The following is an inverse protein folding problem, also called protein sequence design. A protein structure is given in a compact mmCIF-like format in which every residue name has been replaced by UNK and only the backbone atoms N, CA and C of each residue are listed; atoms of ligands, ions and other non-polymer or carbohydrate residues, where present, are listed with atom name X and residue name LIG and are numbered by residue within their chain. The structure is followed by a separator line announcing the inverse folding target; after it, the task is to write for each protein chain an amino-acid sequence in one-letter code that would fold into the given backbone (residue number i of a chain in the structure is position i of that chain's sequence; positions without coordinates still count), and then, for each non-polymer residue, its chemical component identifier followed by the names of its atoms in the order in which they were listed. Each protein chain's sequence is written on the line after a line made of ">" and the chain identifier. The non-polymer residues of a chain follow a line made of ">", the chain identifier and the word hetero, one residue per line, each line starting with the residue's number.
data_IF_831564875746
#
_entry.id   IF_831564875746
#
_cell.length_a   1.000
_cell.length_b   1.000
_cell.length_c   1.000
_cell.angle_alpha   90.00
_cell.angle_beta   90.00
_cell.angle_gamma   90.00
#
_symmetry.space_group_name_H-M   'P 1'
#
loop_
_entity.id
_entity.type
_entity.pdbx_description
1 polymer ?
#
# COMPACT_ATOMS: atom_id res chain seq x y z
N UNK A 1 -23.73 37.64 -16.90
CA UNK A 1 -24.56 36.49 -16.20
C UNK A 1 -23.71 35.50 -16.67
N UNK A 2 -23.66 34.58 -17.74
CA UNK A 2 -23.07 33.47 -18.15
C UNK A 2 -21.67 33.06 -18.33
N UNK A 3 -20.88 34.13 -17.62
CA UNK A 3 -19.04 33.67 -18.07
C UNK A 3 -19.19 33.49 -16.03
N UNK A 4 -19.18 33.92 -15.27
CA UNK A 4 -19.37 34.07 -13.88
C UNK A 4 -19.60 32.33 -13.30
N UNK A 5 -20.64 31.94 -14.11
CA UNK A 5 -21.50 31.03 -14.04
C UNK A 5 -20.59 29.33 -14.60
N UNK A 6 -19.62 30.08 -15.56
CA UNK A 6 -19.47 28.86 -16.47
C UNK A 6 -18.16 28.88 -16.15
N UNK A 7 -17.39 29.90 -15.32
CA UNK A 7 -16.00 29.40 -14.69
C UNK A 7 -16.18 29.18 -13.45
N UNK A 8 -17.32 29.00 -12.61
CA UNK A 8 -17.47 28.66 -11.35
C UNK A 8 -17.57 26.59 -11.62
N UNK A 9 -18.70 26.31 -12.55
CA UNK A 9 -18.55 24.74 -12.61
C UNK A 9 -17.62 24.05 -13.59
N UNK A 10 -16.69 25.05 -14.08
CA UNK A 10 -14.96 24.10 -14.49
C UNK A 10 -14.44 24.10 -13.21
N UNK A 11 -13.69 22.50 -13.45
CA UNK A 11 -12.41 22.33 -12.32
C UNK A 11 -11.49 21.57 -12.98
N UNK A 12 -11.04 21.86 -14.46
CA UNK A 12 -9.98 21.79 -15.32
C UNK A 12 -9.12 22.87 -15.25
N UNK A 13 -7.90 23.16 -15.17
CA UNK A 13 -6.88 24.00 -14.77
C UNK A 13 -6.92 24.70 -16.12
N UNK A 14 -6.82 23.93 -16.94
CA UNK A 14 -6.18 24.26 -18.60
C UNK A 14 -7.63 24.71 -19.34
N UNK A 15 -8.85 24.07 -18.68
CA UNK A 15 -10.08 24.71 -19.38
C UNK A 15 -10.72 25.78 -18.91
N UNK A 16 -10.37 26.65 -17.53
CA UNK A 16 -10.38 27.53 -17.20
C UNK A 16 -9.21 28.49 -17.14
N UNK A 17 -8.20 28.05 -17.58
CA UNK A 17 -7.59 29.25 -18.39
C UNK A 17 -7.46 29.23 -19.84
N UNK A 18 -7.93 28.47 -20.29
CA UNK A 18 -8.53 29.05 -21.50
C UNK A 18 -9.72 29.44 -21.67
N UNK A 19 -10.78 29.78 -21.02
CA UNK A 19 -12.05 30.27 -20.62
C UNK A 19 -11.44 31.57 -20.06
N UNK A 20 -10.39 31.99 -19.43
CA UNK A 20 -10.00 33.29 -19.03
C UNK A 20 -9.22 33.98 -20.12
N UNK A 21 -8.46 33.28 -21.09
CA UNK A 21 -7.88 33.84 -21.99
C UNK A 21 -8.77 33.90 -23.57
N UNK A 22 -10.06 33.32 -23.59
CA UNK A 22 -10.60 33.88 -24.58
C UNK A 22 -11.79 34.88 -23.92
N UNK A 23 -12.22 35.21 -23.13
CA UNK A 23 -12.82 36.02 -22.58
C UNK A 23 -12.04 37.30 -22.65
N UNK A 24 -10.68 37.66 -22.51
CA UNK A 24 -10.03 38.57 -22.37
C UNK A 24 -9.57 38.70 -23.99
N UNK A 25 -9.42 37.88 -24.79
CA UNK A 25 -9.30 37.86 -26.01
C UNK A 25 -10.62 38.42 -26.59
N UNK A 26 -11.74 38.23 -26.98
CA UNK A 26 -12.45 38.75 -27.27
C UNK A 26 -13.08 40.65 -26.58
N UNK A 27 -12.26 41.04 -25.33
CA UNK A 27 -12.84 42.43 -24.89
C UNK A 27 -11.72 43.31 -25.41
N UNK A 28 -10.31 42.82 -25.38
CA UNK A 28 -8.83 43.23 -25.12
C UNK A 28 -8.31 43.18 -26.48
N UNK A 29 -7.98 41.96 -27.00
CA UNK A 29 -7.29 41.86 -28.33
C UNK A 29 -6.03 41.80 -27.95
N UNK A 30 -5.34 41.41 -27.20
CA UNK A 30 -4.14 40.77 -26.90
C UNK A 30 -3.43 39.98 -28.21
N UNK A 31 -2.41 39.91 -28.58
CA UNK A 31 -1.75 39.13 -29.27
C UNK A 31 -1.40 37.92 -28.46
N UNK A 32 -1.08 37.42 -27.12
CA UNK A 32 -1.25 36.39 -26.21
C UNK A 32 -1.86 36.42 -24.63
N UNK A 33 -2.05 36.17 -24.45
CA UNK A 33 -2.65 35.47 -22.70
C UNK A 33 -2.04 34.40 -21.84
N UNK A 34 -1.23 34.48 -21.22
CA UNK A 34 -0.61 33.74 -20.60
C UNK A 34 -1.16 33.85 -18.94
N UNK A 35 -1.50 32.41 -18.60
CA UNK A 35 -1.72 32.30 -17.26
C UNK A 35 -0.96 31.59 -16.47
N UNK A 36 -0.06 31.86 -15.46
CA UNK A 36 0.69 31.49 -14.27
C UNK A 36 0.06 31.02 -12.71
N UNK A 37 0.47 30.15 -12.66
CA UNK A 37 -0.48 29.31 -10.94
C UNK A 37 0.87 29.45 -10.20
N UNK A 38 0.41 29.70 -9.18
CA UNK A 38 1.84 29.56 -8.14
C UNK A 38 2.10 27.65 -7.47
N UNK A 39 3.74 27.82 -7.42
CA UNK A 39 4.35 26.81 -7.12
C UNK A 39 4.60 26.76 -5.76
N UNK A 40 3.83 26.68 -4.54
CA UNK A 40 4.71 27.07 -3.59
C UNK A 40 6.00 25.57 -2.80
N UNK A 41 5.57 24.72 -3.45
CA UNK A 41 7.02 24.05 -3.30
C UNK A 41 8.02 24.36 -4.26
N UNK A 42 8.02 24.97 -5.38
CA UNK A 42 9.23 24.94 -6.08
C UNK A 42 9.49 26.41 -5.68
N UNK A 43 8.55 27.36 -5.14
CA UNK A 43 9.09 28.82 -5.10
C UNK A 43 9.18 29.60 -6.30
N UNK A 44 7.72 29.33 -7.13
CA UNK A 44 7.85 30.00 -8.66
C UNK A 44 6.07 29.71 -8.96
N UNK A 45 6.12 30.38 -10.15
CA UNK A 45 4.76 30.64 -11.17
C UNK A 45 5.21 30.09 -11.79
N UNK A 46 3.97 28.78 -12.15
CA UNK A 46 4.41 28.16 -13.62
C UNK A 46 3.26 28.11 -14.51
N UNK A 47 3.55 28.56 -16.19
CA UNK A 47 2.86 28.80 -17.21
C UNK A 47 1.47 27.50 -17.04
N UNK A 48 0.19 27.94 -17.34
CA UNK A 48 -0.96 26.84 -17.49
C UNK A 48 -0.44 26.47 -18.85
N UNK A 49 -0.01 25.10 -19.18
CA UNK A 49 0.33 24.17 -20.81
C UNK A 49 1.57 24.00 -20.63
N UNK A 50 2.38 24.59 -20.28
CA UNK A 50 3.85 24.45 -19.96
C UNK A 50 4.51 25.52 -20.10
N UNK A 51 5.88 25.50 -20.20
CA UNK A 51 6.95 25.86 -20.75
C UNK A 51 8.06 26.73 -19.35
N UNK A 52 8.68 27.96 -19.49
CA UNK A 52 9.14 28.42 -18.49
C UNK A 52 8.50 29.09 -17.81
N UNK A 53 8.67 29.70 -15.95
CA UNK A 53 7.58 30.51 -15.26
C UNK A 53 8.96 31.58 -14.60
N UNK A 54 8.37 31.79 -13.71
CA UNK A 54 8.56 32.98 -13.11
C UNK A 54 8.87 32.67 -11.75
N UNK A 55 9.82 32.94 -11.02
CA UNK A 55 10.29 33.25 -10.06
C UNK A 55 9.31 33.83 -8.54
N UNK A 56 9.21 32.90 -7.62
CA UNK A 56 8.03 33.79 -6.41
C UNK A 56 9.16 35.02 -6.09
N UNK A 57 10.07 34.94 -5.67
CA UNK A 57 11.12 36.12 -5.21
C UNK A 57 11.68 37.02 -6.59
N UNK A 58 10.66 36.95 -7.63
CA UNK A 58 11.17 38.05 -8.88
C UNK A 58 10.81 39.28 -8.40
N UNK A 59 11.01 40.48 -9.14
CA UNK A 59 10.80 41.90 -8.61
C UNK A 59 8.94 42.21 -9.22
N UNK A 60 8.98 41.96 -10.38
CA UNK A 60 7.31 41.75 -10.73
C UNK A 60 6.73 40.82 -10.02
N UNK A 61 6.96 39.90 -9.40
CA UNK A 61 5.90 38.71 -8.65
C UNK A 61 5.93 39.67 -7.27
N UNK A 62 6.66 40.20 -6.76
CA UNK A 62 6.77 40.89 -5.40
C UNK A 62 6.29 42.04 -5.61
N UNK A 63 6.29 43.14 -6.24
CA UNK A 63 5.70 44.50 -6.77
C UNK A 63 3.88 44.23 -6.78
N UNK A 64 3.56 42.84 -7.85
CA UNK A 64 2.25 42.46 -7.68
C UNK A 64 1.70 42.15 -6.95
N UNK A 65 2.27 41.30 -5.55
CA UNK A 65 2.13 40.83 -4.46
C UNK A 65 2.03 42.27 -3.38
N UNK A 66 2.64 43.01 -3.68
CA UNK A 66 2.40 44.12 -2.50
C UNK A 66 1.35 44.93 -2.84
N UNK A 67 1.11 45.64 -3.96
CA UNK A 67 0.44 46.49 -4.62
C UNK A 67 -0.97 45.96 -4.71
N UNK A 68 -1.16 44.23 -5.70
CA UNK A 68 -2.31 43.75 -5.82
C UNK A 68 -2.79 45.22 -7.18
N UNK A 69 -2.05 45.66 -7.72
CA UNK A 69 -2.83 46.16 -8.87
C UNK A 69 -1.93 45.67 -10.53
N UNK A 70 -2.99 45.66 -11.97
CA UNK A 70 -2.36 45.17 -13.18
C UNK A 70 -1.02 46.32 -12.92
N UNK A 71 -0.29 45.86 -13.37
CA UNK A 71 1.04 46.74 -13.49
C UNK A 71 1.33 46.39 -15.19
N UNK A 72 1.09 47.58 -16.07
CA UNK A 72 1.44 48.07 -17.79
C UNK A 72 3.26 48.03 -17.66
N UNK A 73 3.98 48.20 -18.69
CA UNK A 73 4.93 48.72 -19.00
C UNK A 73 5.20 50.16 -19.09
N UNK A 74 3.33 50.94 -19.31
CA UNK A 74 3.59 52.31 -19.27
C UNK A 74 3.14 52.68 -17.59
N UNK A 75 2.74 51.82 -16.85
CA UNK A 75 2.15 52.25 -15.78
C UNK A 75 4.22 52.30 -15.17
N UNK A 76 4.64 50.90 -15.06
CA UNK A 76 5.59 51.25 -14.57
C UNK A 76 6.90 52.11 -15.39
N UNK A 77 7.15 52.85 -16.19
CA UNK A 77 7.27 53.95 -16.85
C UNK A 77 7.16 55.23 -16.47
N UNK A 78 5.95 55.45 -16.22
CA UNK A 78 4.54 56.63 -15.27
C UNK A 78 4.87 56.66 -14.03
N UNK A 79 5.46 55.73 -13.22
CA UNK A 79 5.19 56.09 -11.46
C UNK A 79 6.46 56.04 -10.63
N UNK A 80 6.56 57.32 -10.23
CA UNK A 80 8.34 57.24 -9.26
C UNK A 80 8.27 56.84 -8.28
N UNK A 81 7.52 56.25 -7.97
CA UNK A 81 7.76 54.92 -7.17
C UNK A 81 8.29 53.54 -7.32
N UNK A 82 7.96 53.20 -8.51
CA UNK A 82 8.35 52.21 -9.19
C UNK A 82 9.77 52.04 -9.95
N UNK A 83 10.37 53.83 -10.08
CA UNK A 83 12.20 54.10 -9.89
C UNK A 83 12.72 53.13 -10.12
N UNK A 84 13.11 52.63 -8.29
CA UNK A 84 14.18 51.73 -8.17
C UNK A 84 14.49 50.02 -8.66
N UNK A 85 12.92 49.90 -8.65
CA UNK A 85 12.55 48.59 -9.49
C UNK A 85 11.68 47.97 -10.89
N UNK A 86 12.35 49.39 -11.27
CA UNK A 86 11.57 49.35 -13.22
C UNK A 86 12.19 48.57 -13.89
N UNK A 87 13.79 48.66 -14.02
CA UNK A 87 14.74 48.07 -14.47
C UNK A 87 14.03 46.49 -14.46
N UNK A 88 14.02 45.89 -13.13
CA UNK A 88 13.89 44.71 -12.76
C UNK A 88 12.52 44.01 -13.33
N UNK A 89 11.66 44.78 -13.07
CA UNK A 89 9.69 44.72 -13.59
C UNK A 89 9.93 44.49 -15.26
N UNK A 90 10.89 45.08 -15.72
CA UNK A 90 10.61 45.32 -17.53
C UNK A 90 11.23 43.98 -17.69
N UNK A 91 12.17 43.63 -17.20
CA UNK A 91 13.18 42.69 -17.24
C UNK A 91 12.27 41.20 -17.67
N UNK A 92 11.47 40.98 -16.08
CA UNK A 92 10.45 40.02 -15.72
C UNK A 92 9.41 40.23 -16.59
N UNK A 93 8.74 41.03 -16.89
CA UNK A 93 7.70 41.42 -18.18
C UNK A 93 7.99 40.88 -19.62
N UNK A 94 9.43 41.41 -20.15
CA UNK A 94 10.13 40.67 -21.66
C UNK A 94 10.38 39.42 -21.30
N UNK A 95 10.89 38.58 -20.46
CA UNK A 95 11.12 37.25 -20.01
C UNK A 95 9.72 36.09 -19.81
N UNK A 96 8.51 36.75 -19.55
CA UNK A 96 7.25 36.63 -19.85
C UNK A 96 6.63 37.01 -21.33
N UNK A 97 6.92 37.51 -22.72
CA UNK A 97 6.29 37.98 -23.35
C UNK A 97 5.30 38.94 -23.06
N UNK A 98 5.45 39.91 -21.87
CA UNK A 98 4.70 40.25 -21.82
C UNK A 98 4.41 42.22 -21.49
N UNK A 99 3.35 42.79 -22.22
CA UNK A 99 3.09 44.02 -22.20
C UNK A 99 2.52 44.90 -20.42
N UNK A 100 1.52 43.76 -20.15
CA UNK A 100 0.77 44.12 -18.87
C UNK A 100 0.19 42.79 -17.96
N UNK A 101 1.06 42.86 -17.29
CA UNK A 101 0.95 41.76 -15.91
C UNK A 101 -0.54 42.04 -14.68
N UNK A 102 -0.81 41.32 -14.29
CA UNK A 102 -2.54 41.10 -14.07
C UNK A 102 -2.05 40.45 -12.75
N UNK A 103 -2.07 40.71 -11.50
CA UNK A 103 -2.13 40.15 -10.08
C UNK A 103 -3.48 38.91 -9.96
N UNK A 104 -3.81 37.98 -9.84
CA UNK A 104 -4.98 37.29 -9.06
C UNK A 104 -4.54 36.98 -7.70
N UNK A 105 -5.37 37.39 -7.17
CA UNK A 105 -5.41 37.51 -5.63
C UNK A 105 -6.40 36.72 -4.85
N UNK A 106 -6.36 35.97 -4.01
CA UNK A 106 -6.83 35.37 -3.27
C UNK A 106 -6.56 34.80 -1.60
N UNK A 107 -7.57 35.75 -0.83
CA UNK A 107 -7.42 35.66 1.04
C UNK A 107 -5.72 36.24 0.96
N UNK A 108 -5.81 37.71 0.16
CA UNK A 108 -4.59 38.36 0.25
C UNK A 108 -2.86 38.16 -0.44
N UNK A 109 -3.49 36.63 -0.68
CA UNK A 109 -2.29 36.19 -1.52
C UNK A 109 -2.05 36.13 -2.81
N UNK A 110 -1.47 36.24 -3.55
CA UNK A 110 -1.14 35.88 -5.22
C UNK A 110 -0.70 34.71 -5.54
N UNK A 111 -1.97 34.56 -6.21
CA UNK A 111 -2.27 32.66 -6.14
C UNK A 111 -2.00 32.40 -7.79
N UNK A 112 -1.82 33.66 -8.64
CA UNK A 112 -1.91 33.42 -10.09
C UNK A 112 -1.66 34.93 -10.91
N UNK A 113 -0.73 34.68 -11.67
CA UNK A 113 -0.33 35.79 -12.80
C UNK A 113 -1.09 35.90 -13.72
N UNK A 114 -2.12 36.81 -14.04
CA UNK A 114 -1.97 36.57 -16.01
C UNK A 114 -1.29 37.50 -16.49
N UNK A 115 -0.61 37.27 -17.60
CA UNK A 115 0.25 38.31 -18.48
C UNK A 115 -0.27 37.86 -19.71
N UNK A 116 -0.58 39.36 -20.57
CA UNK A 116 -0.86 39.61 -21.49
C UNK A 116 0.18 40.49 -22.31
N UNK A 117 0.87 39.95 -23.51
CA UNK A 117 1.21 40.39 -24.66
C UNK A 117 0.64 41.59 -25.28
N UNK A 118 1.32 42.13 -26.01
CA UNK A 118 0.99 43.67 -26.72
C UNK A 118 -0.46 43.34 -27.52
N UNK A 119 -1.34 44.48 -27.34
CA UNK A 119 -2.20 44.75 -27.64
C UNK A 119 -2.39 44.64 -29.58
N UNK A 120 -3.06 44.01 -30.53
CA UNK A 120 -3.31 44.11 -31.69
C UNK A 120 -3.76 45.42 -32.12
N UNK A 121 -3.17 45.89 -33.09
CA UNK A 121 -3.02 47.30 -33.59
C UNK A 121 -1.90 47.98 -33.13
N UNK A 122 -0.86 47.69 -31.95
CA UNK A 122 0.18 48.46 -31.74
C UNK A 122 -0.65 50.00 -30.80
N UNK A 123 -1.77 49.73 -30.06
CA UNK A 123 -2.50 50.69 -28.93
C UNK A 123 -2.01 50.36 -27.85
N UNK A 124 -1.54 51.10 -26.73
CA UNK A 124 -1.69 50.73 -25.32
C UNK A 124 -2.83 50.29 -24.52
N UNK A 125 -2.57 49.72 -23.40
CA UNK A 125 -3.81 48.84 -22.45
C UNK A 125 -3.88 50.53 -21.66
N UNK A 126 -5.22 51.16 -21.90
CA UNK A 126 -5.89 52.39 -21.32
C UNK A 126 -6.42 51.64 -19.52
N UNK A 127 -6.16 52.55 -18.92
CA UNK A 127 -7.04 52.45 -17.85
C UNK A 127 -8.07 51.72 -17.47
N UNK A 128 -8.85 51.96 -18.26
CA UNK A 128 -10.77 51.00 -18.58
C UNK A 128 -10.52 49.50 -18.92
N UNK A 129 -9.03 49.06 -19.41
CA UNK A 129 -8.64 47.90 -20.02
C UNK A 129 -8.18 47.17 -18.46
N UNK A 130 -7.34 47.99 -17.89
CA UNK A 130 -6.81 48.04 -16.63
C UNK A 130 -7.73 47.09 -15.71
N UNK A 131 -9.11 48.03 -15.38
CA UNK A 131 -9.70 47.87 -14.35
C UNK A 131 -10.53 46.59 -15.20
N UNK A 132 -11.44 46.19 -16.37
CA UNK A 132 -11.35 45.41 -16.91
C UNK A 132 -10.61 44.42 -16.23
N UNK A 133 -9.38 44.04 -16.52
CA UNK A 133 -8.94 42.95 -16.24
C UNK A 133 -8.35 42.70 -14.64
N UNK A 134 -8.45 43.60 -14.07
CA UNK A 134 -8.81 43.55 -12.30
C UNK A 134 -9.88 42.41 -11.90
N UNK A 135 -11.39 42.71 -12.57
CA UNK A 135 -12.42 42.60 -12.84
C UNK A 135 -12.54 41.35 -13.09
N UNK A 136 -12.15 40.57 -14.30
CA UNK A 136 -11.43 39.23 -14.44
C UNK A 136 -10.72 38.48 -13.24
N UNK A 137 -9.44 39.06 -13.06
CA UNK A 137 -9.02 38.65 -12.27
C UNK A 137 -9.17 38.16 -11.26
N UNK A 138 -10.17 39.05 -10.61
CA UNK A 138 -11.12 39.08 -9.23
C UNK A 138 -11.76 37.87 -9.13
N UNK A 139 -13.02 37.98 -10.36
CA UNK A 139 -13.68 36.51 -10.60
C UNK A 139 -13.11 35.58 -11.07
N UNK A 140 -11.88 35.30 -11.46
CA UNK A 140 -11.13 33.97 -11.78
C UNK A 140 -10.24 33.44 -10.42
N UNK A 141 -10.30 34.62 -9.31
CA UNK A 141 -9.45 33.75 -8.40
C UNK A 141 -9.79 33.17 -7.94
N UNK A 142 -11.03 32.59 -7.13
CA UNK A 142 -12.40 31.98 -6.53
C UNK A 142 -12.28 30.56 -7.35
N UNK A 143 -12.51 30.95 -9.11
CA UNK A 143 -12.36 29.47 -9.77
C UNK A 143 -10.75 28.68 -10.16
N UNK A 144 -10.11 29.44 -9.65
CA UNK A 144 -9.07 28.85 -10.04
C UNK A 144 -8.16 28.37 -8.92
N UNK A 145 -8.83 29.28 -7.23
CA UNK A 145 -8.45 28.36 -6.56
C UNK A 145 -8.87 26.75 -6.00
N UNK A 146 -10.36 27.17 -6.19
CA UNK A 146 -11.20 25.97 -6.16
C UNK A 146 -10.98 25.01 -7.20
N UNK A 147 -10.50 25.03 -8.41
CA UNK A 147 -9.65 23.74 -9.26
C UNK A 147 -8.43 23.25 -8.91
N UNK A 148 -7.61 24.52 -8.41
CA UNK A 148 -6.00 24.05 -7.53
C UNK A 148 -6.30 23.15 -6.22
N UNK A 149 -7.77 23.00 -5.29
CA UNK A 149 -7.47 22.40 -4.52
C UNK A 149 -8.00 20.88 -4.77
N UNK A 150 -9.24 21.36 -5.34
CA UNK A 150 -9.96 19.59 -6.24
C UNK A 150 -8.95 18.89 -6.73
N UNK A 151 -8.22 19.75 -7.37
CA UNK A 151 -6.92 18.45 -7.96
C UNK A 151 -5.97 18.18 -7.13
N UNK A 152 -5.21 19.06 -6.20
CA UNK A 152 -4.72 18.47 -5.03
C UNK A 152 -5.60 17.31 -3.99
N UNK A 153 -6.31 17.37 -3.65
CA UNK A 153 -7.24 16.88 -3.39
C UNK A 153 -7.35 15.43 -4.01
N UNK A 154 -7.41 15.68 -5.10
CA UNK A 154 -7.51 13.90 -6.44
C UNK A 154 -6.36 13.34 -6.47
N UNK A 155 -5.11 14.31 -6.52
CA UNK A 155 -4.04 13.55 -6.41
C UNK A 155 -3.34 13.32 -5.21
N UNK A 156 -4.03 13.48 -3.88
CA UNK A 156 -4.07 12.77 -2.28
C UNK A 156 -4.10 11.93 -2.37
N UNK A 157 -5.93 11.50 -2.92
CA UNK A 157 -6.62 10.32 -3.13
C UNK A 157 -6.05 9.00 -3.70
N UNK A 158 -5.47 9.61 -4.96
CA UNK A 158 -4.50 8.77 -5.80
C UNK A 158 -3.61 8.31 -5.32
N UNK A 159 -2.87 8.96 -4.69
CA UNK A 159 -1.86 8.38 -3.95
C UNK A 159 -2.22 7.43 -2.85
N UNK A 160 -2.79 7.29 -2.12
CA UNK A 160 -3.89 6.89 -0.83
C UNK A 160 -3.79 5.26 -1.76
N UNK A 161 -4.69 5.21 -2.82
CA UNK A 161 -5.74 4.56 -3.05
C UNK A 161 -4.21 3.51 -3.86
N UNK A 162 -3.34 4.25 -4.41
CA UNK A 162 -1.94 3.08 -4.87
C UNK A 162 -1.18 2.76 -3.70
N UNK A 163 -1.04 3.25 -2.36
CA UNK A 163 -0.30 2.75 -1.23
C UNK A 163 -1.31 1.46 -0.68
N UNK A 164 -2.58 1.79 -0.65
CA UNK A 164 -3.75 0.42 -0.17
C UNK A 164 -3.69 -0.85 -1.34
N UNK A 165 -3.43 -0.33 -2.73
CA UNK A 165 -3.62 -1.56 -3.58
C UNK A 165 -1.71 -1.94 -3.05
N UNK A 166 -0.99 -1.11 -2.66
CA UNK A 166 0.64 -1.76 -2.47
C UNK A 166 0.20 -2.81 -1.24
N UNK A 167 -0.62 -2.44 -0.34
CA UNK A 167 -0.74 -2.94 0.61
C UNK A 167 -1.19 -4.24 0.21
N UNK A 168 -2.44 -3.89 -0.03
CA UNK A 168 -3.16 -5.18 -0.38
C UNK A 168 -2.61 -6.10 -1.40
N UNK A 169 -1.30 -6.44 -1.95
CA UNK A 169 -0.26 -6.56 -2.65
C UNK A 169 0.28 -7.12 -1.79
N UNK A 170 1.01 -6.35 -0.99
CA UNK A 170 2.26 -7.37 -0.09
C UNK A 170 1.12 -8.30 0.56
N UNK A 171 0.14 -7.91 2.03
CA UNK A 171 -0.35 -8.74 2.83
C UNK A 171 -0.64 -10.29 2.47
N UNK A 172 -0.38 -10.59 0.96
CA UNK A 172 -0.76 -11.93 0.56
C UNK A 172 0.61 -12.75 0.97
N UNK A 173 1.46 -12.38 1.38
CA UNK A 173 2.84 -12.62 1.33
C UNK A 173 3.31 -12.63 2.66
N UNK A 174 2.66 -11.85 3.99
CA UNK A 174 3.16 -11.56 5.04
C UNK A 174 2.05 -12.31 5.96
N UNK A 175 2.41 -12.64 6.77
CA UNK A 175 2.00 -13.58 7.74
C UNK A 175 0.82 -12.64 8.87
N UNK A 176 -0.32 -13.12 8.76
CA UNK A 176 -1.53 -12.64 9.80
C UNK A 176 -0.74 -12.01 10.92
N UNK A 177 0.35 -12.27 11.31
CA UNK A 177 0.33 -11.91 12.85
C UNK A 177 1.09 -10.52 12.66
N UNK A 178 1.88 -10.41 11.47
CA UNK A 178 2.84 -9.30 11.27
C UNK A 178 1.85 -7.96 11.20
N UNK A 179 1.33 -8.85 9.94
CA UNK A 179 -0.14 -7.76 9.92
C UNK A 179 -0.81 -6.75 10.85
N UNK A 180 -1.12 -8.05 11.73
CA UNK A 180 -1.79 -7.20 13.03
C UNK A 180 -0.73 -6.91 13.68
N UNK A 181 0.72 -6.55 14.15
CA UNK A 181 1.72 -5.92 14.88
C UNK A 181 1.67 -4.79 14.15
N UNK A 182 1.72 -4.99 12.87
CA UNK A 182 2.03 -3.56 11.81
C UNK A 182 0.59 -3.00 12.09
N UNK A 183 -0.26 -2.85 11.89
CA UNK A 183 -1.26 -2.33 12.14
C UNK A 183 -1.82 -1.85 13.62
N UNK A 184 -1.41 -2.66 14.95
CA UNK A 184 -1.47 -2.23 15.92
C UNK A 184 -0.52 -0.81 16.40
N UNK A 185 0.81 -0.95 15.79
CA UNK A 185 1.73 -0.22 16.07
C UNK A 185 2.48 0.11 14.73
N UNK A 186 2.43 0.89 13.85
CA UNK A 186 2.69 1.43 12.41
C UNK A 186 3.78 1.86 12.45
N UNK A 187 4.83 2.23 13.25
CA UNK A 187 6.13 3.07 13.52
C UNK A 187 6.65 2.52 14.42
N UNK A 188 6.58 1.50 15.23
CA UNK A 188 6.96 0.87 16.22
C UNK A 188 6.79 -0.74 16.60
N UNK A 189 6.64 -1.68 15.04
CA UNK A 189 5.87 -2.92 15.31
C UNK A 189 6.53 -3.89 15.91
N UNK A 190 6.29 -4.26 16.79
CA UNK A 190 6.67 -5.27 17.81
C UNK A 190 7.46 -7.09 17.11
N UNK A 191 8.42 -6.65 16.55
CA UNK A 191 8.92 -7.68 15.56
C UNK A 191 9.59 -8.53 15.97
N UNK A 192 10.28 -8.28 17.17
CA UNK A 192 11.47 -8.80 17.82
C UNK A 192 11.32 -10.21 18.65
N UNK A 193 12.24 -11.04 18.72
CA UNK A 193 11.90 -12.57 19.01
C UNK A 193 11.74 -12.53 20.37
N UNK A 194 10.57 -12.97 20.49
CA UNK A 194 10.24 -13.01 22.00
C UNK A 194 9.73 -14.66 22.15
N UNK A 195 10.55 -15.20 23.81
CA UNK A 195 10.07 -16.40 23.76
C UNK A 195 8.76 -16.77 23.93
N UNK A 196 7.74 -17.24 23.65
CA UNK A 196 6.13 -17.98 23.22
C UNK A 196 5.94 -18.96 23.79
N UNK A 197 5.03 -19.39 24.51
CA UNK A 197 4.20 -20.68 23.65
C UNK A 197 3.66 -21.08 22.68
N UNK A 198 3.57 -21.83 22.27
CA UNK A 198 3.11 -21.94 21.00
C UNK A 198 2.75 -23.87 20.95
N UNK A 199 2.13 -24.01 19.86
CA UNK A 199 1.99 -24.86 18.66
C UNK A 199 2.00 -25.13 17.33
N UNK A 200 2.99 -25.83 16.98
CA UNK A 200 3.65 -25.80 15.65
C UNK A 200 3.19 -27.40 14.83
N UNK A 201 2.36 -26.86 13.86
CA UNK A 201 1.69 -27.96 12.92
C UNK A 201 2.67 -27.96 11.48
N UNK A 202 3.16 -28.79 11.09
CA UNK A 202 3.64 -29.49 9.55
C UNK A 202 3.12 -30.40 9.08
N UNK A 203 2.73 -30.53 8.13
CA UNK A 203 1.92 -30.68 7.08
C UNK A 203 3.22 -31.14 6.13
N UNK A 204 2.74 -32.39 5.15
CA UNK A 204 4.22 -32.75 4.24
C UNK A 204 3.09 -33.21 3.30
N UNK A 205 3.79 -32.43 2.34
CA UNK A 205 2.66 -33.53 0.81
C UNK A 205 3.18 -34.85 0.49
N UNK A 206 3.34 -36.05 0.87
CA UNK A 206 3.87 -36.97 0.27
C UNK A 206 3.14 -37.57 -0.87
N UNK A 207 4.25 -37.70 -1.92
CA UNK A 207 3.81 -37.81 -3.64
C UNK A 207 3.50 -36.30 -4.34
N UNK A 208 3.76 -35.22 -4.01
CA UNK A 208 3.86 -34.06 -4.63
C UNK A 208 5.01 -34.47 -5.82
N UNK A 209 6.60 -34.13 -4.91
CA UNK A 209 7.28 -34.50 -5.90
C UNK A 209 7.32 -35.62 -6.87
N UNK A 210 6.74 -37.04 -6.91
CA UNK A 210 6.31 -37.75 -7.94
C UNK A 210 5.35 -36.92 -8.67
N UNK A 211 4.20 -36.82 -8.36
CA UNK A 211 3.17 -36.16 -9.46
C UNK A 211 4.36 -34.66 -10.02
N UNK A 212 5.01 -34.13 -9.17
CA UNK A 212 5.72 -33.16 -10.21
C UNK A 212 6.71 -33.98 -11.32
N UNK A 213 7.40 -35.18 -11.59
CA UNK A 213 7.50 -35.76 -12.46
C UNK A 213 7.07 -36.54 -13.30
N UNK A 214 5.60 -36.57 -13.25
CA UNK A 214 4.76 -37.18 -14.22
C UNK A 214 3.43 -36.57 -15.09
N UNK A 215 3.50 -35.29 -14.13
CA UNK A 215 2.02 -34.55 -14.68
C UNK A 215 2.60 -33.32 -15.58
N UNK A 216 1.90 -32.56 -16.27
CA UNK A 216 2.45 -30.89 -16.72
C UNK A 216 2.84 -29.77 -15.49
N UNK A 217 3.34 -29.03 -15.47
CA UNK A 217 3.60 -28.06 -14.51
C UNK A 217 2.16 -27.64 -14.60
N UNK A 218 1.23 -26.87 -15.23
CA UNK A 218 -0.40 -26.64 -15.03
C UNK A 218 -1.12 -27.42 -14.12
N UNK A 219 -0.79 -28.67 -14.27
CA UNK A 219 -1.94 -29.31 -13.66
C UNK A 219 -1.53 -29.81 -11.91
N UNK A 220 0.11 -29.51 -11.93
CA UNK A 220 0.39 -29.89 -10.72
C UNK A 220 0.14 -28.43 -9.64
N UNK A 221 0.48 -27.60 -10.54
CA UNK A 221 -0.31 -26.42 -10.08
C UNK A 221 -1.62 -25.84 -9.43
N UNK A 222 -2.41 -25.85 -10.64
CA UNK A 222 -3.86 -26.19 -10.46
C UNK A 222 -4.42 -27.20 -8.94
N UNK A 223 -3.58 -28.39 -8.69
CA UNK A 223 -3.66 -29.34 -7.82
C UNK A 223 -3.09 -28.70 -6.22
N UNK A 224 -1.98 -28.16 -6.30
CA UNK A 224 -1.52 -27.53 -5.04
C UNK A 224 -2.23 -26.49 -4.84
N UNK A 225 -2.66 -25.33 -6.04
CA UNK A 225 -3.34 -24.78 -5.42
C UNK A 225 -5.01 -24.58 -5.17
N UNK A 226 -5.18 -25.78 -5.47
CA UNK A 226 -6.91 -26.22 -5.16
C UNK A 226 -6.44 -26.98 -3.61
N UNK A 227 -5.89 -27.67 -2.92
CA UNK A 227 -5.12 -28.10 -1.75
C UNK A 227 -4.93 -27.20 -0.61
N UNK A 228 -4.34 -26.55 -1.30
CA UNK A 228 -3.41 -25.37 -0.17
C UNK A 228 -4.37 -24.22 -0.21
N UNK A 229 -5.14 -23.97 -1.00
CA UNK A 229 -6.46 -22.97 -0.98
C UNK A 229 -7.68 -23.94 0.08
N UNK A 230 -7.89 -24.91 -0.05
CA UNK A 230 -8.85 -25.68 1.20
C UNK A 230 -8.15 -25.50 2.25
N UNK A 231 -6.90 -25.92 2.85
CA UNK A 231 -6.31 -25.88 3.93
C UNK A 231 -6.10 -24.61 4.38
N UNK A 232 -5.79 -23.69 3.54
CA UNK A 232 -5.44 -22.25 4.49
C UNK A 232 -6.94 -21.35 5.29
N UNK A 233 -8.09 -21.99 4.13
CA UNK A 233 -9.38 -21.48 5.11
C UNK A 233 -9.76 -21.92 6.80
N UNK A 234 -9.05 -23.85 6.45
CA UNK A 234 -9.31 -24.73 7.88
C UNK A 234 -8.19 -23.75 8.83
N UNK A 235 -7.18 -23.73 8.55
CA UNK A 235 -5.71 -22.90 9.03
C UNK A 235 -6.24 -21.64 10.01
N UNK A 236 -7.12 -20.85 8.91
CA UNK A 236 -7.69 -19.41 9.41
C UNK A 236 -8.31 -19.26 10.76
N UNK A 237 -9.42 -20.43 10.02
CA UNK A 237 -10.72 -20.47 10.85
C UNK A 237 -10.22 -21.10 12.73
N UNK A 238 -9.08 -21.61 12.66
CA UNK A 238 -8.89 -22.25 14.14
C UNK A 238 -7.56 -21.58 14.46
N UNK A 239 -7.25 -19.81 13.83
CA UNK A 239 -6.90 -18.95 14.34
C UNK A 239 -5.06 -19.21 13.98
N UNK A 240 -4.34 -19.89 13.50
CA UNK A 240 -3.18 -20.48 12.99
C UNK A 240 -2.78 -19.70 11.68
N UNK A 241 -1.35 -19.66 11.98
CA UNK A 241 -0.83 -18.27 11.27
C UNK A 241 0.79 -19.42 9.84
N UNK A 242 0.16 -19.30 8.48
CA UNK A 242 1.13 -19.99 7.93
C UNK A 242 2.48 -19.13 7.57
N UNK A 243 3.34 -19.74 8.40
CA UNK A 243 4.76 -19.03 8.26
C UNK A 243 5.85 -19.23 7.20
N UNK A 244 6.35 -20.54 6.70
CA UNK A 244 6.81 -20.57 5.69
C UNK A 244 6.47 -22.17 4.82
N UNK A 245 6.58 -22.32 3.31
CA UNK A 245 6.51 -23.64 2.98
C UNK A 245 8.35 -24.24 2.54
N UNK A 246 8.43 -24.96 3.40
CA UNK A 246 10.10 -25.47 3.51
C UNK A 246 9.54 -26.76 2.22
N UNK A 247 9.86 -26.81 1.24
CA UNK A 247 9.55 -27.04 -0.01
C UNK A 247 8.33 -27.94 -0.37
N UNK A 248 7.37 -29.05 -0.38
CA UNK A 248 6.29 -29.47 -0.37
C UNK A 248 5.16 -29.23 0.78
N UNK A 249 6.30 -28.45 2.01
CA UNK A 249 5.57 -28.57 3.57
C UNK A 249 4.83 -27.61 3.87
N UNK A 250 4.03 -27.37 4.51
CA UNK A 250 2.97 -26.26 5.21
C UNK A 250 3.76 -26.22 6.64
N UNK A 251 4.46 -25.60 7.13
CA UNK A 251 3.92 -24.91 8.59
C UNK A 251 3.71 -24.14 8.84
N UNK A 252 2.66 -24.26 10.10
CA UNK A 252 1.69 -23.20 10.49
C UNK A 252 1.91 -23.29 12.29
N UNK A 253 1.74 -22.08 12.73
CA UNK A 253 2.30 -21.32 13.89
C UNK A 253 0.82 -21.18 14.38
N UNK A 254 0.24 -21.62 15.77
CA UNK A 254 -0.68 -21.22 16.47
C UNK A 254 -0.14 -20.60 17.78
N UNK A 255 -0.48 -19.36 18.09
CA UNK A 255 -0.21 -18.25 19.12
C UNK A 255 -1.61 -18.09 20.02
N UNK A 256 -1.81 -18.45 21.35
CA UNK A 256 -3.10 -17.90 21.97
C UNK A 256 -2.25 -17.88 23.24
N UNK A 257 -2.83 -17.27 24.22
CA UNK A 257 -2.71 -16.70 25.71
C UNK A 257 -2.64 -18.17 26.53
N UNK A 258 -3.90 -18.68 26.24
CA UNK A 258 -4.08 -20.10 26.69
C UNK A 258 -3.33 -21.42 25.77
N UNK A 259 -2.07 -22.58 26.62
CA UNK A 259 -1.33 -23.73 26.13
C UNK A 259 -2.47 -24.63 25.39
N UNK A 260 -3.38 -24.64 26.52
CA UNK A 260 -4.53 -25.64 25.72
C UNK A 260 -5.07 -25.29 24.89
N UNK A 261 -5.65 -24.05 24.67
CA UNK A 261 -6.30 -23.95 23.40
C UNK A 261 -5.74 -23.56 21.84
N UNK A 262 -4.33 -22.99 22.37
CA UNK A 262 -3.11 -23.02 20.77
C UNK A 262 -3.04 -24.80 20.19
N UNK A 263 -3.14 -25.73 21.13
CA UNK A 263 -2.83 -27.27 21.09
C UNK A 263 -4.12 -27.64 20.64
N UNK A 264 -5.44 -27.62 21.14
CA UNK A 264 -6.57 -28.26 20.80
C UNK A 264 -6.55 -27.35 19.11
N UNK A 265 -6.26 -26.57 18.72
CA UNK A 265 -6.56 -25.59 17.83
C UNK A 265 -5.83 -26.32 16.39
N UNK A 266 -3.86 -26.77 16.88
CA UNK A 266 -3.58 -27.20 15.91
C UNK A 266 -3.98 -28.42 15.83
N UNK A 267 -4.66 -29.49 16.71
CA UNK A 267 -4.74 -30.65 16.05
C UNK A 267 -6.48 -30.63 15.41
N UNK A 268 -7.09 -29.79 15.99
CA UNK A 268 -8.40 -29.36 15.24
C UNK A 268 -8.03 -29.58 13.99
N UNK A 269 -7.11 -28.57 13.58
CA UNK A 269 -6.66 -28.04 12.07
C UNK A 269 -6.16 -29.16 11.19
N UNK A 270 -5.04 -30.01 12.05
CA UNK A 270 -4.06 -31.51 11.32
C UNK A 270 -5.43 -32.31 10.95
N UNK A 271 -6.80 -32.63 11.50
CA UNK A 271 -7.60 -33.06 11.40
C UNK A 271 -8.77 -32.65 10.21
N UNK A 272 -8.55 -31.90 10.10
CA UNK A 272 -9.84 -30.92 8.96
C UNK A 272 -9.04 -31.09 8.01
N UNK A 273 -7.54 -30.57 7.98
CA UNK A 273 -6.70 -30.83 6.61
C UNK A 273 -6.99 -32.58 6.10
N UNK A 274 -6.57 -33.01 7.18
CA UNK A 274 -6.67 -34.62 6.85
C UNK A 274 -7.93 -34.93 5.73
N UNK A 275 -9.59 -34.81 6.44
CA UNK A 275 -10.64 -34.80 5.84
C UNK A 275 -10.57 -34.25 4.52
N UNK A 276 -10.43 -32.86 4.25
CA UNK A 276 -10.47 -31.97 3.38
C UNK A 276 -9.29 -32.59 2.12
N UNK A 277 -8.46 -32.97 2.40
CA UNK A 277 -7.37 -34.05 1.23
C UNK A 277 -8.03 -35.20 0.81
N UNK A 278 -9.02 -36.10 1.83
CA UNK A 278 -9.81 -37.21 0.88
C UNK A 278 -10.79 -36.96 0.39
N UNK A 279 -11.96 -35.79 0.90
CA UNK A 279 -12.87 -34.95 0.38
C UNK A 279 -12.57 -35.10 -1.43
N UNK A 280 -11.22 -34.08 -1.68
CA UNK A 280 -10.35 -33.57 -2.62
C UNK A 280 -9.81 -34.90 -3.62
N UNK A 281 -9.14 -36.05 -3.09
CA UNK A 281 -8.83 -37.22 -3.26
C UNK A 281 -10.26 -37.99 -4.12
N UNK A 282 -11.16 -37.70 -3.26
CA UNK A 282 -12.23 -38.48 -3.82
C UNK A 282 -13.03 -38.11 -4.63
N UNK A 283 -13.14 -36.66 -4.78
CA UNK A 283 -13.75 -35.88 -6.00
C UNK A 283 -13.30 -36.02 -7.42
N UNK A 284 -11.58 -35.76 -7.38
CA UNK A 284 -10.96 -35.92 -8.46
C UNK A 284 -9.85 -36.75 -8.06
N UNK A 285 -9.97 -38.47 -8.69
CA UNK A 285 -9.28 -39.50 -8.15
C UNK A 285 -8.17 -39.78 -9.36
N UNK A 286 -6.66 -39.65 -8.83
CA UNK A 286 -5.99 -39.37 -9.13
C UNK A 286 -5.31 -41.44 -9.13
N UNK A 287 -4.48 -41.35 -10.37
CA UNK A 287 -3.61 -42.66 -10.06
C UNK A 287 -3.59 -42.80 -9.19
N UNK A 288 -2.28 -42.12 -8.10
CA UNK A 288 -1.62 -42.07 -6.69
C UNK A 288 -2.62 -40.57 -5.76
N UNK A 289 -3.19 -41.05 -5.19
CA UNK A 289 -3.92 -40.04 -3.99
C UNK A 289 -2.98 -39.27 -3.39
N UNK A 290 -2.71 -38.18 -3.13
CA UNK A 290 -2.31 -37.23 -2.42
C UNK A 290 -2.56 -37.72 -0.83
N UNK A 291 -1.02 -38.17 -0.11
CA UNK A 291 -1.43 -38.14 1.35
C UNK A 291 -0.69 -36.85 1.94
N UNK A 292 -1.03 -36.58 2.98
CA UNK A 292 -0.86 -35.36 4.32
C UNK A 292 0.31 -36.56 5.05
N UNK A 293 1.38 -36.19 5.20
CA UNK A 293 2.10 -36.59 6.82
C UNK A 293 1.92 -35.57 7.84
N UNK A 294 1.43 -35.77 8.63
CA UNK A 294 1.00 -34.70 9.42
C UNK A 294 1.71 -34.54 11.04
N UNK A 295 2.61 -33.90 11.51
CA UNK A 295 2.87 -33.81 12.57
C UNK A 295 2.90 -32.04 13.83
N UNK A 296 2.41 -32.43 14.78
CA UNK A 296 2.00 -31.36 15.84
C UNK A 296 2.89 -32.01 17.18
N UNK A 297 3.86 -30.36 17.57
CA UNK A 297 4.23 -30.19 18.34
C UNK A 297 4.49 -28.85 19.37
N UNK A 298 4.00 -28.96 20.72
CA UNK A 298 3.60 -27.89 21.42
C UNK A 298 4.75 -27.37 22.83
N UNK A 299 4.69 -26.42 22.80
CA UNK A 299 6.22 -25.81 23.93
C UNK A 299 6.75 -24.26 23.03
N UNK A 300 7.72 -24.19 23.75
CA UNK A 300 8.46 -22.65 23.92
C UNK A 300 9.13 -22.50 22.79
N UNK A 301 9.25 -21.15 21.92
CA UNK A 301 9.70 -21.32 20.92
C UNK A 301 10.23 -19.85 21.00
N UNK A 302 11.32 -19.16 20.29
CA UNK A 302 11.62 -17.70 19.99
C UNK A 302 10.81 -17.35 18.91
N UNK A 303 9.85 -16.81 18.78
CA UNK A 303 8.40 -15.96 17.64
C UNK A 303 9.41 -15.07 17.50
N UNK A 304 9.70 -14.70 16.68
CA UNK A 304 9.41 -13.17 15.58
C UNK A 304 10.15 -13.00 14.56
N UNK A 305 10.52 -11.44 14.03
CA UNK A 305 11.60 -11.53 12.76
C UNK A 305 12.90 -11.80 13.34
N UNK A 306 13.21 -13.22 12.35
CA UNK A 306 14.87 -13.33 11.92
C UNK A 306 14.91 -12.40 10.36
N UNK A 307 16.33 -11.65 10.85
CA UNK A 307 16.84 -10.47 9.59
C UNK A 307 17.94 -10.83 9.39
N UNK A 308 17.69 -11.38 7.66
CA UNK A 308 18.76 -11.69 7.01
C UNK A 308 19.91 -10.45 6.62
N UNK A 309 20.83 -10.07 6.60
CA UNK A 309 21.47 -8.81 6.15
C UNK A 309 22.37 -9.61 5.09
N UNK A 310 22.47 -8.83 4.10
CA UNK A 310 23.66 -8.98 2.94
C UNK A 310 23.77 -7.72 2.23
N UNK A 311 24.91 -8.03 1.87
CA UNK A 311 24.92 -6.75 0.53
C UNK A 311 24.05 -6.17 -0.20
N UNK A 312 23.78 -7.11 -0.75
CA UNK A 312 22.43 -6.72 -1.73
C UNK A 312 20.80 -5.80 -0.59
N UNK A 313 21.17 -6.64 0.32
CA UNK A 313 20.22 -6.02 1.26
C UNK A 313 19.41 -6.74 2.19
N UNK A 314 18.25 -6.09 3.08
CA UNK A 314 17.94 -7.33 4.29
C UNK A 314 16.43 -8.20 3.58
N UNK A 315 16.52 -9.00 3.92
CA UNK A 315 15.41 -10.31 4.13
C UNK A 315 14.73 -10.20 5.66
N UNK A 316 13.41 -10.27 5.84
CA UNK A 316 13.16 -10.41 7.45
C UNK A 316 12.04 -11.56 7.01
N UNK A 317 11.85 -12.51 8.26
CA UNK A 317 11.24 -13.74 7.85
C UNK A 317 10.91 -13.84 9.22
N UNK A 318 9.27 -13.54 9.83
CA UNK A 318 8.78 -13.47 10.79
C UNK A 318 8.30 -15.24 11.13
N UNK A 319 9.00 -15.72 12.40
CA UNK A 319 8.90 -17.39 12.04
C UNK A 319 9.44 -17.99 13.52
N UNK A 320 8.64 -18.96 13.73
CA UNK A 320 9.08 -19.52 15.38
C UNK A 320 10.30 -20.47 15.29
N UNK A 321 11.51 -20.48 16.27
CA UNK A 321 12.83 -21.04 15.95
C UNK A 321 12.84 -21.57 17.33
N UNK A 322 13.20 -22.87 17.19
CA UNK A 322 13.54 -23.64 18.42
C UNK A 322 13.25 -25.05 18.44
N UNK A 323 13.50 -26.06 19.25
CA UNK A 323 13.09 -26.90 19.33
C UNK A 323 11.91 -28.02 18.57
N UNK A 324 11.09 -26.80 19.27
CA UNK A 324 9.61 -27.12 19.14
C UNK A 324 9.53 -27.05 17.61
N UNK A 325 9.96 -26.60 17.07
CA UNK A 325 9.65 -26.68 15.21
C UNK A 325 10.29 -27.93 14.78
N UNK A 326 11.56 -27.99 14.85
CA UNK A 326 11.94 -29.08 14.50
C UNK A 326 11.18 -30.85 15.19
N UNK A 327 11.08 -30.75 16.33
CA UNK A 327 10.27 -31.96 16.49
C UNK A 327 8.50 -32.42 15.73
N UNK A 328 8.43 -30.92 15.49
CA UNK A 328 6.87 -31.03 14.74
C UNK A 328 7.06 -31.42 13.20
N UNK A 329 8.01 -30.95 12.56
CA UNK A 329 8.76 -31.21 11.53
C UNK A 329 9.10 -33.20 11.09
N UNK A 330 9.80 -33.37 12.47
CA UNK A 330 10.37 -35.38 12.39
C UNK A 330 9.31 -35.77 12.64
N UNK A 331 8.13 -35.32 13.83
CA UNK A 331 7.10 -36.04 13.69
C UNK A 331 6.33 -36.12 12.56
N UNK A 332 5.91 -35.14 11.92
CA UNK A 332 5.31 -35.19 9.89
C UNK A 332 6.26 -36.17 9.45
N UNK A 333 7.54 -35.84 9.32
CA UNK A 333 8.19 -37.16 8.51
C UNK A 333 8.23 -38.52 8.98
N UNK A 334 7.37 -38.94 10.23
CA UNK A 334 7.24 -40.33 10.47
C UNK A 334 5.95 -40.88 9.28
N UNK A 335 5.42 -40.51 8.56
CA UNK A 335 4.74 -40.67 7.68
C UNK A 335 4.03 -41.98 7.57
N UNK A 336 2.60 -41.45 8.02
CA UNK A 336 1.55 -42.31 7.93
C UNK A 336 -0.13 -41.65 7.52
N UNK A 337 -1.11 -42.32 7.45
CA UNK A 337 -2.47 -41.17 7.45
C UNK A 337 -2.74 -41.70 8.92
N UNK A 338 -2.25 -41.00 9.80
CA UNK A 338 -2.32 -40.18 10.52
C UNK A 338 -1.79 -38.72 11.37
N UNK A 339 -2.26 -38.33 12.54
CA UNK A 339 -1.20 -37.36 12.96
C UNK A 339 -0.34 -37.63 14.43
N UNK A 340 0.67 -37.39 13.87
CA UNK A 340 1.68 -37.48 15.04
C UNK A 340 1.71 -36.38 16.12
N UNK A 341 1.70 -36.37 17.86
CA UNK A 341 2.01 -35.51 18.77
C UNK A 341 3.30 -35.71 19.31
N UNK A 342 3.95 -34.84 19.64
CA UNK A 342 4.30 -35.00 21.05
C UNK A 342 4.16 -35.08 22.24
N UNK A 343 4.48 -35.27 22.94
CA UNK A 343 4.05 -35.55 24.50
C UNK A 343 3.55 -34.31 25.25
N UNK A 344 4.31 -32.87 25.08
CA UNK A 344 3.25 -31.62 25.32
C UNK A 344 2.52 -30.93 24.55
N UNK A 345 2.28 -31.48 23.34
CA UNK A 345 1.02 -31.49 23.18
C UNK A 345 -0.21 -32.26 23.43
N UNK A 346 0.08 -33.56 23.68
CA UNK A 346 -0.94 -34.65 23.81
C UNK A 346 -1.20 -34.32 25.63
N UNK A 347 -0.64 -34.01 26.52
CA UNK A 347 -0.68 -32.99 27.94
C UNK A 347 -1.60 -32.18 27.86
N UNK A 348 -1.71 -31.28 27.01
CA UNK A 348 -2.41 -30.22 26.34
C UNK A 348 -3.98 -30.70 26.11
N UNK A 349 -3.94 -31.91 25.63
CA UNK A 349 -5.47 -32.12 25.16
C UNK A 349 -6.56 -32.84 26.31
N UNK A 350 -7.83 -32.73 26.11
CA UNK A 350 -8.44 -33.42 26.85
C UNK A 350 -8.53 -35.02 26.60
N UNK A 351 -8.57 -36.20 27.77
CA UNK A 351 -8.50 -36.82 27.93
C UNK A 351 -9.18 -38.01 27.31
N UNK A 352 -10.75 -37.19 26.46
CA UNK A 352 -11.39 -38.36 25.79
C UNK A 352 -10.77 -38.34 24.74
N UNK A 353 -9.81 -37.60 24.08
CA UNK A 353 -9.22 -37.90 22.96
C UNK A 353 -8.39 -39.44 23.12
N UNK A 354 -8.92 -40.40 21.87
CA UNK A 354 -8.43 -41.55 21.99
C UNK A 354 -7.01 -41.72 21.27
N UNK A 355 -5.83 -41.60 21.81
CA UNK A 355 -4.49 -41.17 21.36
C UNK A 355 -4.18 -43.09 21.51
N UNK A 356 -2.97 -43.27 20.40
CA UNK A 356 -1.96 -44.23 20.37
C UNK A 356 -1.05 -43.99 21.30
N UNK A 357 -0.39 -44.42 22.01
CA UNK A 357 1.11 -44.58 22.45
C UNK A 357 2.19 -45.22 21.88
N UNK A 358 3.05 -44.75 21.09
CA UNK A 358 4.21 -45.14 20.26
C UNK A 358 5.26 -45.27 21.27
N UNK A 359 5.47 -44.96 22.54
CA UNK A 359 6.36 -45.02 22.76
C UNK A 359 7.88 -43.49 22.75
N UNK A 360 8.87 -44.26 22.92
CA UNK A 360 9.82 -43.04 22.93
C UNK A 360 10.63 -43.14 21.20
N UNK A 361 10.31 -42.42 20.73
CA UNK A 361 10.95 -43.06 19.35
C UNK A 361 12.19 -41.42 19.33
N UNK A 362 13.65 -42.31 18.89
CA UNK A 362 14.57 -41.56 18.22
C UNK A 362 14.20 -41.10 16.88
N UNK A 363 14.36 -39.55 16.99
CA UNK A 363 13.82 -38.39 15.67
C UNK A 363 15.29 -38.05 15.33
N UNK A 364 15.32 -37.90 13.77
CA UNK A 364 16.67 -37.44 13.28
C UNK A 364 16.94 -35.90 13.74
N UNK A 365 18.34 -36.25 14.35
CA UNK A 365 18.68 -34.72 14.70
C UNK A 365 18.03 -33.73 16.17
N UNK A 366 17.39 -34.89 16.69
CA UNK A 366 17.06 -34.49 17.72
C UNK A 366 17.61 -35.37 19.21
N UNK A 367 18.17 -34.81 20.05
CA UNK A 367 19.34 -35.63 20.80
C UNK A 367 18.58 -36.33 21.80
N UNK A 368 17.52 -35.80 22.48
CA UNK A 368 16.66 -37.14 22.80
C UNK A 368 15.46 -37.79 22.35
N UNK A 369 14.96 -38.87 23.18
CA UNK A 369 14.43 -40.02 22.51
C UNK A 369 12.59 -39.22 22.86
N UNK A 370 11.63 -38.44 22.03
CA UNK A 370 10.36 -38.34 21.93
C UNK A 370 9.37 -38.96 22.40
N UNK A 371 8.58 -39.25 23.11
CA UNK A 371 7.45 -39.68 23.24
C UNK A 371 6.21 -39.41 22.61
N UNK A 372 6.07 -40.24 21.64
CA UNK A 372 5.33 -40.05 20.31
C UNK A 372 3.76 -40.90 20.46
N UNK A 373 2.95 -39.87 20.21
CA UNK A 373 1.36 -40.29 19.77
C UNK A 373 0.96 -40.28 18.77
N UNK A 374 0.07 -41.15 18.64
CA UNK A 374 -0.76 -41.17 17.24
C UNK A 374 -2.23 -41.00 17.58
N UNK A 375 -2.51 -40.21 16.53
CA UNK A 375 -4.28 -39.98 16.49
C UNK A 375 -4.98 -40.39 15.22
N UNK A 376 -5.81 -41.22 15.16
CA UNK A 376 -6.30 -41.84 13.72
C UNK A 376 -7.16 -40.50 13.22
N UNK A 377 -7.98 -40.63 11.87
CA UNK A 377 -8.55 -40.30 11.77
C UNK A 377 -10.23 -39.95 12.48
N UNK A 378 -10.45 -41.26 12.19
CA UNK A 378 -11.73 -41.46 12.93
C UNK A 378 -12.17 -41.49 14.33
N UNK A 379 -11.20 -40.28 15.04
CA UNK A 379 -11.02 -39.85 16.36
C UNK A 379 -12.10 -38.33 16.20
N UNK A 380 -13.25 -38.16 16.42
CA UNK A 380 -13.37 -37.35 17.24
C UNK A 380 -12.76 -36.13 18.34
N UNK A 381 -12.78 -35.33 17.99
CA UNK A 381 -12.18 -33.96 18.61
C UNK A 381 -13.74 -33.40 19.38
N UNK A 382 -13.49 -33.17 20.46
CA UNK A 382 -15.31 -32.77 20.89
C UNK A 382 -15.02 -31.38 21.21
N UNK A 383 -15.75 -30.43 19.96
CA UNK A 383 -15.92 -28.64 20.12
C UNK A 383 -16.22 -28.57 21.86
N UNK A 384 -15.43 -27.89 22.44
CA UNK A 384 -15.16 -27.47 24.02
C UNK A 384 -16.22 -26.74 23.88
N UNK A 385 -17.27 -27.36 24.99
CA UNK A 385 -18.17 -26.24 26.12
C UNK A 385 -17.41 -24.98 26.13
#
# INVERSE_FOLDING_TARGET
>A
MRLADAMTTTLELDRLAALIAGTIDEILHPARVTLFLSDDERGAFRRVGGGDGLAAQAVLATCLAGRREPLSRETLLADPELEDLREACLADLDALEGEVAVPIVFRERLTALLVLGPRRGDVPYTSEGLRILKIVATQSAVALEHARAYHALQAALRRVQILESIRAGLSKFVPRTVQRLIEQAPDAPALAKRETDVSVLFVDIAGYTRLAGRLDAATVDRLVERYFGAFLDEILRNGGDVNETAGDGLMVIFQDGDPRRHARAAVTTALALLRRAREINAAEPLDEPIVLHVGVNSGRAAVGATKIEGTAGTRWTYTASGPVTNVAARLAALGDDAIHLGAATTARLPSTIGLEDLGDLALRNVEEPVRVFRLALTAAVPAGV
#
